data_IF_352817516465
#
_entry.id   IF_352817516465
#
_cell.length_a   1.000
_cell.length_b   1.000
_cell.length_c   1.000
_cell.angle_alpha   90.00
_cell.angle_beta   90.00
_cell.angle_gamma   90.00
#
_symmetry.space_group_name_H-M   'P 1'
#
loop_
_entity.id
_entity.type
_entity.pdbx_description
1 polymer ?
#
# COMPACT_ATOMS: atom_id res chain seq x y z
N UNK A 1 -4.57 8.87 5.73
CA UNK A 1 -3.16 8.54 6.77
C UNK A 1 -1.92 9.22 5.59
N UNK A 2 -0.68 9.67 5.75
CA UNK A 2 -0.14 10.04 5.22
C UNK A 2 1.23 9.75 5.79
N UNK A 3 2.18 9.20 4.97
CA UNK A 3 3.69 8.72 5.33
C UNK A 3 4.43 9.39 4.75
N UNK A 4 5.36 10.12 5.36
CA UNK A 4 6.38 10.59 4.71
C UNK A 4 7.78 9.74 4.57
N UNK A 5 8.59 9.65 3.82
CA UNK A 5 9.94 9.25 3.80
C UNK A 5 10.97 9.82 3.02
N UNK A 6 11.99 10.05 3.50
CA UNK A 6 12.93 10.76 2.76
C UNK A 6 14.56 9.37 2.36
N UNK A 7 14.33 9.93 1.46
CA UNK A 7 15.52 9.16 0.18
C UNK A 7 16.47 9.63 0.58
N UNK A 8 17.91 9.13 1.28
CA UNK A 8 19.20 9.40 1.44
C UNK A 8 20.21 8.71 0.85
N UNK A 9 19.40 7.60 -0.38
CA UNK A 9 20.46 7.08 -0.67
C UNK A 9 20.86 6.98 -2.32
N UNK A 10 20.97 6.25 -3.44
CA UNK A 10 21.46 6.70 -4.92
C UNK A 10 20.55 5.44 -5.26
N UNK A 11 19.18 4.61 -4.47
CA UNK A 11 17.99 4.18 -4.89
C UNK A 11 16.71 5.57 -4.84
N UNK A 12 17.32 6.88 -4.23
CA UNK A 12 16.09 7.70 -4.42
C UNK A 12 14.87 7.76 -3.70
N UNK A 13 13.66 8.01 -4.78
CA UNK A 13 12.38 8.04 -3.84
C UNK A 13 12.07 6.23 -4.39
N UNK A 14 12.92 5.84 -4.64
CA UNK A 14 12.69 3.75 -4.30
C UNK A 14 12.49 3.07 -2.64
N UNK A 15 13.34 3.56 -1.63
CA UNK A 15 13.11 3.74 -0.34
C UNK A 15 11.91 4.17 -0.41
N UNK A 16 11.26 5.30 -0.01
CA UNK A 16 9.92 6.01 0.34
C UNK A 16 8.75 5.05 -0.29
N UNK A 17 9.26 4.68 -1.69
CA UNK A 17 7.88 3.48 -1.78
C UNK A 17 8.01 2.15 -1.16
N UNK A 18 9.05 1.52 -0.89
CA UNK A 18 9.86 0.48 0.05
C UNK A 18 9.32 0.72 1.44
N UNK A 19 9.08 1.69 2.26
CA UNK A 19 8.81 2.21 3.14
C UNK A 19 7.24 2.01 3.30
N UNK A 20 6.47 2.48 2.82
CA UNK A 20 5.14 2.88 2.43
C UNK A 20 4.83 1.41 2.39
N UNK A 21 5.11 0.55 1.56
CA UNK A 21 5.29 -1.08 1.35
C UNK A 21 4.90 -1.63 2.91
N UNK A 22 6.03 -1.31 3.42
CA UNK A 22 6.02 -2.14 4.94
C UNK A 22 5.14 -1.54 5.77
N UNK A 23 4.97 0.31 6.06
CA UNK A 23 3.85 0.91 6.70
C UNK A 23 2.48 0.08 6.25
N UNK A 24 2.11 0.18 5.06
CA UNK A 24 0.74 -0.54 4.77
C UNK A 24 0.59 -1.63 5.02
N UNK A 25 1.72 -3.11 4.93
CA UNK A 25 1.40 -3.90 5.78
C UNK A 25 0.85 -4.39 6.67
N UNK A 26 1.13 -3.33 7.69
CA UNK A 26 1.36 -3.36 9.06
C UNK A 26 -0.40 -2.89 9.19
N UNK A 27 -0.62 -1.27 8.68
CA UNK A 27 -1.93 -1.05 8.57
C UNK A 27 -3.02 -2.58 8.35
N UNK A 28 -2.65 -3.44 7.30
CA UNK A 28 -3.43 -4.36 6.69
C UNK A 28 -3.95 -5.43 7.93
N UNK A 29 -2.52 -6.05 8.67
CA UNK A 29 -2.44 -6.80 9.70
C UNK A 29 -3.60 -6.19 10.78
N UNK A 30 -2.85 -4.78 10.96
CA UNK A 30 -3.94 -4.30 12.42
C UNK A 30 -5.77 -4.45 11.69
N UNK A 31 -6.01 -3.79 11.06
CA UNK A 31 -7.22 -4.10 10.28
C UNK A 31 -8.14 -5.29 10.50
N UNK A 32 -7.31 -6.25 10.04
CA UNK A 32 -7.56 -7.82 10.32
C UNK A 32 -7.89 -8.22 11.73
N UNK A 33 -6.99 -7.94 12.20
CA UNK A 33 -6.89 -7.91 13.92
C UNK A 33 -8.01 -7.54 14.30
N UNK A 34 -8.53 -6.55 13.93
CA UNK A 34 -9.77 -5.62 14.31
C UNK A 34 -11.00 -6.12 13.87
N UNK A 35 -11.16 -6.89 12.78
CA UNK A 35 -12.38 -7.67 12.37
C UNK A 35 -12.81 -6.88 10.74
N UNK A 36 -12.01 -5.65 10.53
CA UNK A 36 -12.24 -4.88 9.31
C UNK A 36 -11.58 -5.47 8.24
N UNK A 37 -12.05 -5.13 7.00
CA UNK A 37 -11.59 -5.56 5.63
C UNK A 37 -11.24 -4.60 4.73
N UNK A 38 -9.94 -4.70 4.45
CA UNK A 38 -9.63 -3.67 3.07
C UNK A 38 -9.01 -3.93 1.71
N UNK A 39 -8.88 -2.57 1.16
CA UNK A 39 -8.65 -3.09 0.09
C UNK A 39 -7.73 -1.97 -0.49
N UNK A 40 -6.48 -2.35 -1.73
CA UNK A 40 -5.65 -1.73 -1.45
C UNK A 40 -5.70 -1.42 -3.13
N UNK A 41 -5.96 0.25 -3.41
CA UNK A 41 -5.86 0.41 -5.03
C UNK A 41 -5.14 1.16 -5.86
N UNK A 42 -4.27 0.37 -6.40
CA UNK A 42 -3.29 1.13 -7.17
C UNK A 42 -3.98 2.05 -8.49
N UNK A 43 -4.98 1.77 -8.98
CA UNK A 43 -5.83 2.35 -10.22
C UNK A 43 -6.47 3.23 -9.43
N UNK A 44 -6.02 4.42 -9.71
CA UNK A 44 -6.40 5.63 -9.46
C UNK A 44 -6.11 6.73 -9.87
N UNK A 45 -7.00 8.00 -9.80
CA UNK A 45 -5.96 9.31 -10.52
C UNK A 45 -6.16 10.12 -9.32
N UNK A 46 -4.44 10.31 -9.35
CA UNK A 46 -3.89 10.48 -8.73
C UNK A 46 -3.82 12.63 -8.27
N UNK A 47 -3.96 13.03 -9.10
CA UNK A 47 -4.51 14.76 -9.55
C UNK A 47 -5.76 14.77 -8.68
N UNK A 48 -6.81 14.02 -9.25
CA UNK A 48 -7.70 13.98 -8.56
C UNK A 48 -7.90 14.21 -6.67
N UNK A 49 -7.60 13.59 -6.33
CA UNK A 49 -6.69 12.72 -4.89
C UNK A 49 -6.25 13.80 -4.21
N UNK A 50 -4.99 14.53 -4.90
CA UNK A 50 -4.50 15.89 -4.45
C UNK A 50 -5.27 17.11 -4.22
N UNK A 51 -6.10 17.26 -5.06
CA UNK A 51 -6.90 18.57 -5.55
C UNK A 51 -7.84 18.41 -3.95
N UNK A 52 -8.39 17.15 -3.92
CA UNK A 52 -9.55 16.64 -3.31
C UNK A 52 -9.39 17.07 -1.59
N UNK A 53 -8.11 16.64 -1.38
CA UNK A 53 -7.51 16.17 -0.18
C UNK A 53 -6.35 17.28 0.38
N UNK A 54 -5.87 18.25 -1.08
CA UNK A 54 -4.83 19.53 -1.16
C UNK A 54 -3.35 18.84 -0.44
N UNK A 55 -3.66 18.22 -1.21
CA UNK A 55 -1.68 17.09 -1.16
C UNK A 55 -0.86 18.21 -2.45
N UNK A 56 0.08 18.70 -1.05
CA UNK A 56 1.04 19.48 -2.14
C UNK A 56 1.88 18.69 -3.54
N UNK A 57 1.88 19.13 -4.89
CA UNK A 57 2.62 18.58 -5.67
C UNK A 57 3.86 17.94 -5.64
N UNK A 58 4.49 18.47 -4.39
CA UNK A 58 5.84 17.40 -3.76
C UNK A 58 5.65 16.07 -3.65
N UNK A 59 4.57 15.73 -3.24
CA UNK A 59 4.20 14.46 -2.50
C UNK A 59 3.30 13.83 -3.39
N UNK A 60 3.50 11.96 -3.51
CA UNK A 60 3.37 11.42 -4.49
C UNK A 60 2.23 10.72 -3.65
N UNK A 61 0.79 10.55 -4.22
CA UNK A 61 0.18 9.45 -4.21
C UNK A 61 0.29 8.14 -4.27
N UNK A 62 0.95 7.22 -3.73
CA UNK A 62 1.10 5.82 -3.75
C UNK A 62 0.15 4.82 -3.78
N UNK A 63 -0.48 5.21 -3.32
CA UNK A 63 -1.75 3.73 -3.05
C UNK A 63 -3.07 4.47 -2.42
N UNK A 64 -4.47 3.86 -2.55
CA UNK A 64 -5.52 4.70 -1.67
C UNK A 64 -5.99 2.89 -0.72
N UNK A 65 -6.14 2.68 -0.11
CA UNK A 65 -6.75 1.46 0.82
C UNK A 65 -7.45 2.18 1.77
N UNK A 66 -8.77 1.13 1.60
CA UNK A 66 -10.57 1.46 1.54
C UNK A 66 -10.06 0.69 2.76
N UNK A 67 -10.89 0.93 3.94
CA UNK A 67 -10.84 0.32 5.19
C UNK A 67 -12.24 0.35 6.22
N UNK A 68 -12.88 -0.99 5.71
CA UNK A 68 -14.04 -1.21 6.78
C UNK A 68 -14.82 -2.32 6.92
N UNK A 69 -16.19 -2.57 6.83
CA UNK A 69 -16.81 -4.07 6.93
C UNK A 69 -17.36 -4.15 5.42
N UNK A 70 -17.07 -5.57 5.49
CA UNK A 70 -17.70 -6.21 4.15
C UNK A 70 -17.82 -7.57 4.65
N UNK A 71 -19.12 -7.87 3.57
CA UNK A 71 -19.72 -9.07 3.55
C UNK A 71 -19.10 -10.01 2.78
N UNK A 72 -18.12 -9.25 1.71
CA UNK A 72 -17.58 -10.72 0.82
C UNK A 72 -16.86 -11.37 0.94
N UNK A 73 -16.75 -12.22 0.80
CA UNK A 73 -15.58 -13.55 1.05
C UNK A 73 -15.36 -13.93 -0.48
N UNK A 74 -14.17 -13.11 -0.89
CA UNK A 74 -13.33 -13.60 -2.26
C UNK A 74 -12.98 -14.49 -2.29
N UNK A 75 -12.40 -15.65 -3.13
CA UNK A 75 -11.92 -16.97 -3.38
C UNK A 75 -10.15 -16.36 -3.05
N UNK A 76 -9.59 -17.14 -2.28
CA UNK A 76 -7.64 -16.73 -2.67
C UNK A 76 -7.48 -17.25 -3.62
N UNK A 77 -6.49 -16.11 -4.19
CA UNK A 77 -6.06 -16.46 -5.78
C UNK A 77 -5.20 -17.37 -5.76
N UNK A 78 -4.56 -18.11 -6.47
CA UNK A 78 -3.36 -19.69 -6.67
C UNK A 78 -2.08 -18.69 -6.93
N UNK A 79 -1.70 -18.73 -5.67
CA UNK A 79 0.13 -18.68 -5.72
C UNK A 79 0.68 -19.29 -5.95
N UNK A 80 2.53 -18.70 -6.38
CA UNK A 80 3.40 -19.41 -6.96
C UNK A 80 3.67 -20.07 -5.40
N UNK A 81 4.52 -21.49 -5.88
CA UNK A 81 5.32 -21.79 -4.87
C UNK A 81 6.64 -21.06 -4.75
N UNK A 82 6.84 -21.53 -3.07
CA UNK A 82 8.21 -20.43 -2.91
C UNK A 82 9.44 -20.50 -3.83
N UNK A 83 9.32 -21.93 -4.14
CA UNK A 83 11.12 -22.30 -5.30
C UNK A 83 10.71 -21.71 -6.57
N UNK A 84 9.31 -21.40 -6.58
CA UNK A 84 9.41 -20.53 -7.72
C UNK A 84 9.66 -19.18 -8.01
N UNK A 85 9.36 -18.53 -6.73
CA UNK A 85 9.69 -16.69 -6.60
C UNK A 85 11.12 -15.91 -5.95
N UNK A 86 11.63 -17.27 -4.84
CA UNK A 86 12.53 -17.18 -3.92
C UNK A 86 13.72 -17.91 -4.46
N UNK A 87 14.92 -17.04 -3.95
CA UNK A 87 15.98 -17.76 -3.85
C UNK A 87 17.02 -17.69 -2.87
N UNK A 88 17.35 -18.13 -2.03
CA UNK A 88 18.13 -18.17 -0.67
C UNK A 88 19.43 -18.03 -1.13
N UNK A 89 20.24 -17.54 -0.75
CA UNK A 89 21.69 -17.44 -0.83
C UNK A 89 22.32 -17.97 0.65
#
# INVERSE_FOLDING_TARGET
MLFRSTPTNELGNGWGFYDCGLQSMNLLLKATELGLSTLVMGIRDNEKIKEVLNIPETEAVVSVIGVGDSNAEPAMPKRKAIEDIAKFF
#
